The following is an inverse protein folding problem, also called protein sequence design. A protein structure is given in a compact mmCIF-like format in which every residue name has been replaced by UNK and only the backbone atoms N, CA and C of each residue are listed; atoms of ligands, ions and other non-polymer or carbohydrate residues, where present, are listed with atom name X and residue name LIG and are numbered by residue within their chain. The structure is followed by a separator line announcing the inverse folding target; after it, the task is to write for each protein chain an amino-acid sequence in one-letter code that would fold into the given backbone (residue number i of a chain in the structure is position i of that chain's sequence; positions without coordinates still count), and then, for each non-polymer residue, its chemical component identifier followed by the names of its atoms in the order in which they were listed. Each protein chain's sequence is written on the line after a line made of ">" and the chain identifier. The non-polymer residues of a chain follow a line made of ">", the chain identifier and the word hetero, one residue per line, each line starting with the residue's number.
data_IF_871437765081
#
_entry.id   IF_871437765081
#
_cell.length_a   1.000
_cell.length_b   1.000
_cell.length_c   1.000
_cell.angle_alpha   90.00
_cell.angle_beta   90.00
_cell.angle_gamma   90.00
#
_symmetry.space_group_name_H-M   'P 1'
#
loop_
_entity.id
_entity.type
_entity.pdbx_description
1 polymer ?
#
# COMPACT_ATOMS: atom_id res chain seq x y z
N UNK A 1 -3.00 -2.72 -23.79
CA UNK A 1 -3.66 -3.75 -23.79
C UNK A 1 -5.21 -2.89 -25.21
N UNK A 2 -5.58 -1.85 -24.11
CA UNK A 2 -6.57 -1.13 -24.78
C UNK A 2 -6.31 -0.47 -26.72
N UNK A 3 -4.89 0.19 -26.41
CA UNK A 3 -4.30 0.82 -27.42
C UNK A 3 -3.66 -0.45 -28.46
N UNK A 4 -3.25 -1.71 -28.24
CA UNK A 4 -2.85 -2.76 -29.39
C UNK A 4 -4.28 -3.56 -29.75
N UNK A 5 -5.62 -3.22 -29.27
CA UNK A 5 -6.85 -4.22 -29.48
C UNK A 5 -7.24 -2.75 -30.45
N UNK A 6 -7.26 -1.55 -30.44
CA UNK A 6 -7.14 -0.68 -31.29
C UNK A 6 -6.66 -0.96 -32.96
N UNK A 7 -5.38 -1.19 -32.56
CA UNK A 7 -4.31 -1.23 -33.77
C UNK A 7 -4.37 -2.34 -34.67
N UNK A 8 -5.08 -3.58 -33.53
CA UNK A 8 -5.30 -5.04 -34.18
C UNK A 8 -6.49 -4.88 -34.93
N UNK A 9 -7.17 -4.09 -34.26
CA UNK A 9 -8.74 -4.05 -34.67
C UNK A 9 -9.64 -5.24 -34.05
N UNK A 10 -8.76 -6.28 -32.78
CA UNK A 10 -9.47 -7.36 -32.49
C UNK A 10 -8.87 -7.54 -30.98
N UNK A 11 -9.62 -7.46 -30.18
CA UNK A 11 -9.86 -7.83 -28.76
C UNK A 11 -9.40 -8.94 -28.58
N UNK A 12 -9.26 -10.15 -28.87
CA UNK A 12 -9.03 -11.51 -28.98
C UNK A 12 -7.71 -11.74 -29.02
N UNK A 13 -7.59 -11.16 -30.05
CA UNK A 13 -5.83 -11.31 -30.59
C UNK A 13 -4.83 -10.06 -29.84
N UNK A 14 -5.20 -9.39 -29.46
CA UNK A 14 -4.63 -8.49 -28.26
C UNK A 14 -4.64 -8.79 -26.50
N UNK A 15 -5.61 -9.79 -26.98
CA UNK A 15 -5.70 -10.13 -25.37
C UNK A 15 -5.19 -11.32 -25.31
N UNK A 16 -4.66 -12.12 -26.24
CA UNK A 16 -3.42 -13.10 -26.53
C UNK A 16 -2.22 -12.72 -26.54
N UNK A 17 -1.98 -12.06 -27.16
CA UNK A 17 -0.59 -11.23 -27.81
C UNK A 17 -0.07 -10.77 -26.00
N UNK A 18 -0.67 -10.16 -25.06
CA UNK A 18 -0.77 -10.04 -23.70
C UNK A 18 -0.82 -10.47 -22.40
N UNK A 19 -0.88 -11.96 -22.92
CA UNK A 19 -1.47 -12.72 -21.80
C UNK A 19 -2.63 -12.49 -20.93
N UNK A 20 -3.22 -11.56 -21.24
CA UNK A 20 -4.92 -11.04 -20.58
C UNK A 20 -6.24 -11.75 -20.96
N UNK A 21 -7.51 -12.37 -20.06
CA UNK A 21 -8.43 -12.69 -20.57
C UNK A 21 -9.06 -11.69 -20.53
N UNK A 22 -10.23 -11.60 -21.71
CA UNK A 22 -11.22 -10.86 -22.55
C UNK A 22 -12.02 -10.25 -21.56
N UNK A 23 -12.40 -10.98 -20.28
CA UNK A 23 -12.88 -9.98 -19.42
C UNK A 23 -11.82 -9.32 -18.58
N UNK A 24 -10.76 -9.20 -18.63
CA UNK A 24 -9.73 -7.94 -17.97
C UNK A 24 -9.67 -7.53 -18.92
N UNK A 25 -9.88 -7.41 -20.07
CA UNK A 25 -10.24 -6.55 -21.02
C UNK A 25 -11.60 -4.85 -20.87
N UNK A 26 -12.51 -6.08 -21.08
CA UNK A 26 -13.70 -4.84 -20.98
C UNK A 26 -13.92 -4.26 -19.50
N UNK A 27 -13.32 -5.08 -18.07
CA UNK A 27 -13.13 -3.96 -17.38
C UNK A 27 -12.65 -2.91 -17.33
N UNK A 28 -11.03 -3.28 -17.69
CA UNK A 28 -10.43 -2.17 -18.31
C UNK A 28 -10.91 -1.30 -18.93
N UNK A 29 -11.64 -1.39 -19.78
CA UNK A 29 -12.80 -0.57 -20.73
C UNK A 29 -13.42 0.57 -20.32
N UNK A 30 -14.05 -0.13 -19.37
CA UNK A 30 -15.30 0.43 -18.55
C UNK A 30 -14.74 1.73 -17.86
N UNK A 31 -13.65 0.79 -16.70
CA UNK A 31 -12.78 1.84 -16.26
C UNK A 31 -11.85 3.17 -16.65
N UNK A 32 -11.29 3.04 -17.71
CA UNK A 32 -10.73 3.99 -18.98
C UNK A 32 -12.42 4.97 -19.42
N UNK A 33 -13.55 4.24 -19.62
CA UNK A 33 -14.39 5.51 -20.12
C UNK A 33 -15.15 6.03 -18.73
N UNK A 34 -14.94 5.44 -17.75
CA UNK A 34 -15.22 6.22 -16.62
C UNK A 34 -14.38 7.20 -16.10
N UNK A 35 -13.18 7.19 -15.89
CA UNK A 35 -12.38 7.98 -15.49
C UNK A 35 -10.86 7.96 -16.11
N UNK A 36 -10.75 7.87 -17.51
CA UNK A 36 -9.60 7.65 -18.34
C UNK A 36 -8.37 7.22 -17.58
N UNK A 37 -6.97 7.67 -17.80
CA UNK A 37 -6.01 7.40 -17.53
C UNK A 37 -5.62 6.85 -15.99
N UNK A 38 -6.45 7.82 -15.64
CA UNK A 38 -6.42 7.65 -13.98
C UNK A 38 -6.77 6.68 -13.16
N UNK A 39 -8.16 6.17 -13.76
CA UNK A 39 -8.67 5.20 -13.23
C UNK A 39 -8.27 4.16 -13.74
N UNK A 40 -7.31 3.77 -14.24
CA UNK A 40 -6.35 2.67 -14.53
C UNK A 40 -5.30 2.36 -13.57
N UNK A 41 -4.93 3.70 -12.79
CA UNK A 41 -4.12 3.76 -12.09
C UNK A 41 -4.00 2.93 -10.74
N UNK A 42 -5.65 3.20 -10.06
CA UNK A 42 -5.97 2.90 -8.84
C UNK A 42 -6.65 1.49 -8.87
N UNK A 43 -6.01 0.80 -8.77
CA UNK A 43 -6.97 -0.78 -8.88
C UNK A 43 -6.30 -1.30 -7.74
N UNK A 44 -5.48 -0.98 -6.96
CA UNK A 44 -4.76 -1.22 -5.50
C UNK A 44 -5.97 -1.52 -4.50
N UNK A 45 -6.46 -2.79 -4.77
CA UNK A 45 -7.53 -3.24 -3.70
C UNK A 45 -7.44 -3.04 -2.44
N UNK A 46 -6.33 -3.45 -1.67
CA UNK A 46 -5.33 -3.77 -0.61
C UNK A 46 -5.15 -2.39 0.11
N UNK A 47 -6.30 -1.78 0.79
CA UNK A 47 -6.31 -0.62 1.94
C UNK A 47 -5.89 -0.78 2.96
N UNK A 48 -4.99 -0.80 3.88
CA UNK A 48 -4.89 -0.68 5.29
C UNK A 48 -6.16 -1.61 6.25
N UNK A 49 -6.41 -1.62 6.66
CA UNK A 49 -7.23 -2.41 7.53
C UNK A 49 -7.62 -1.90 8.39
N UNK A 50 -8.47 -0.63 8.55
CA UNK A 50 -8.64 0.08 9.84
C UNK A 50 -8.96 -0.17 11.40
N UNK A 51 -10.20 -1.11 10.71
CA UNK A 51 -9.86 -2.45 12.66
C UNK A 51 -8.56 -2.19 13.14
N UNK A 52 -7.30 -2.69 12.57
CA UNK A 52 -6.10 -3.29 12.65
C UNK A 52 -5.32 -1.83 12.76
N UNK A 53 -5.83 -0.67 12.94
CA UNK A 53 -4.72 0.30 13.42
C UNK A 53 -4.70 0.32 14.54
N UNK A 54 -3.62 0.85 15.09
CA UNK A 54 -3.15 1.44 16.68
C UNK A 54 -3.55 2.58 16.62
N UNK A 55 -3.76 3.03 18.16
CA UNK A 55 -4.06 4.52 18.17
C UNK A 55 -3.15 5.70 18.03
N UNK A 56 -3.46 6.42 17.72
CA UNK A 56 -2.55 7.66 16.75
C UNK A 56 -1.58 8.09 17.86
N UNK A 57 -1.83 7.85 19.38
CA UNK A 57 -0.77 8.21 20.26
C UNK A 57 0.28 7.47 20.63
N UNK A 58 0.03 6.22 20.09
CA UNK A 58 0.56 5.04 20.82
C UNK A 58 1.70 5.12 19.00
N UNK A 59 1.40 5.19 18.42
CA UNK A 59 1.88 5.31 16.47
C UNK A 59 3.02 6.22 16.78
N UNK A 60 2.75 7.69 17.13
CA UNK A 60 3.51 8.61 17.80
C UNK A 60 4.43 8.36 18.89
N UNK A 61 4.23 7.88 19.69
CA UNK A 61 5.09 7.61 20.36
C UNK A 61 6.36 6.83 20.18
N UNK A 62 5.54 5.60 19.18
CA UNK A 62 6.21 4.52 19.16
C UNK A 62 7.41 4.92 18.03
N UNK A 63 7.24 6.05 16.98
CA UNK A 63 8.06 6.62 16.23
C UNK A 63 9.18 7.77 16.87
N UNK A 64 8.51 8.61 17.88
CA UNK A 64 9.16 9.36 18.20
C UNK A 64 10.08 8.62 19.23
N UNK A 65 10.24 7.45 19.71
CA UNK A 65 10.99 6.05 20.81
C UNK A 65 12.65 6.43 19.96
N UNK A 66 11.64 5.39 18.02
CA UNK A 66 12.69 5.19 17.25
C UNK A 66 14.20 6.22 16.93
N UNK A 67 13.54 7.08 16.96
CA UNK A 67 14.17 8.69 16.32
C UNK A 67 14.89 9.05 17.83
N UNK A 68 14.54 8.69 18.94
CA UNK A 68 15.74 9.41 19.89
C UNK A 68 16.32 7.92 20.46
N UNK A 69 16.09 6.67 20.09
CA UNK A 69 16.65 5.64 20.60
C UNK A 69 17.16 4.68 18.80
N UNK A 70 17.82 5.04 18.31
CA UNK A 70 18.21 4.85 17.15
C UNK A 70 19.10 2.89 17.17
N UNK A 71 19.62 3.33 18.40
CA UNK A 71 20.66 1.61 18.36
C UNK A 71 19.32 0.69 18.87
N UNK A 72 18.01 1.10 19.26
CA UNK A 72 17.30 0.09 20.10
C UNK A 72 16.37 -0.95 18.71
N UNK A 73 16.57 -2.19 19.16
CA UNK A 73 15.85 -3.01 18.39
C UNK A 73 14.52 -2.89 18.64
N UNK A 74 13.53 -3.42 17.90
CA UNK A 74 11.80 -3.65 18.12
C UNK A 74 11.66 -4.61 19.33
N UNK A 75 12.16 -5.17 20.19
CA UNK A 75 12.12 -6.37 21.15
C UNK A 75 12.40 -5.22 22.24
N UNK A 76 13.50 -3.98 22.45
CA UNK A 76 14.05 -3.51 23.36
C UNK A 76 13.09 -2.06 23.49
N UNK A 77 12.78 -1.52 21.99
CA UNK A 77 11.81 -0.04 21.94
C UNK A 77 10.34 -0.86 23.05
N UNK A 78 9.62 -2.05 22.52
CA UNK A 78 8.67 -2.43 22.68
C UNK A 78 8.32 -2.88 24.75
N UNK A 79 9.66 -3.20 25.68
CA UNK A 79 9.85 -3.31 26.86
C UNK A 79 10.02 -1.97 26.99
N UNK A 80 10.93 -0.97 26.66
CA UNK A 80 10.87 0.37 27.64
C UNK A 80 9.53 0.93 27.00
N UNK A 81 8.76 0.82 25.96
CA UNK A 81 7.28 1.33 25.95
C UNK A 81 6.28 1.12 26.98
N UNK A 82 6.72 -0.60 27.10
CA UNK A 82 6.12 -1.56 28.31
C UNK A 82 6.01 -0.23 29.50
N UNK A 83 7.25 0.14 30.25
CA UNK A 83 7.62 0.75 31.27
C UNK A 83 7.26 2.17 31.27
N UNK A 84 6.43 2.85 30.11
CA UNK A 84 6.05 3.78 30.21
C UNK A 84 4.38 3.53 30.04
N UNK A 85 4.03 2.88 30.33
CA UNK A 85 3.07 2.39 30.42
C UNK A 85 1.94 1.74 28.89
N UNK A 86 2.46 2.26 27.78
CA UNK A 86 2.39 1.47 26.31
C UNK A 86 2.26 0.05 26.34
N UNK A 87 1.24 -0.80 25.92
CA UNK A 87 1.49 -2.01 25.89
C UNK A 87 1.25 -2.36 24.55
N UNK A 88 2.51 -2.24 23.50
CA UNK A 88 2.36 -2.74 22.29
C UNK A 88 3.38 -3.87 22.45
N UNK A 89 3.15 -4.81 21.25
CA UNK A 89 4.18 -5.90 21.26
C UNK A 89 5.18 -5.64 20.37
N UNK A 90 6.12 -6.58 20.23
CA UNK A 90 7.54 -6.50 19.22
C UNK A 90 7.04 -6.48 18.03
N UNK A 91 6.02 -7.33 17.65
CA UNK A 91 5.63 -7.19 16.32
C UNK A 91 4.77 -5.99 15.94
N UNK A 92 4.22 -5.70 16.67
CA UNK A 92 3.53 -3.81 16.84
C UNK A 92 4.15 -2.97 16.32
N UNK A 93 5.17 -2.79 16.98
CA UNK A 93 6.58 -1.96 17.25
C UNK A 93 6.95 -2.09 15.46
N UNK A 94 7.62 -3.36 15.05
CA UNK A 94 7.78 -3.80 13.80
C UNK A 94 6.94 -3.22 12.50
N UNK A 95 5.45 -3.37 13.05
CA UNK A 95 4.82 -3.10 12.11
C UNK A 95 4.52 -1.45 11.92
N UNK A 96 4.69 -0.92 12.96
CA UNK A 96 4.63 0.62 12.80
C UNK A 96 5.70 1.58 12.11
N UNK A 97 6.98 0.48 12.46
CA UNK A 97 8.40 1.13 11.64
C UNK A 97 8.06 0.85 10.07
N UNK A 98 7.80 -0.50 10.09
CA UNK A 98 7.83 -0.30 8.60
C UNK A 98 6.76 0.02 8.01
N UNK A 99 5.64 0.54 8.12
CA UNK A 99 4.42 1.66 7.68
C UNK A 99 5.10 3.22 7.72
N UNK A 100 5.91 3.15 8.31
CA UNK A 100 6.92 4.14 8.90
C UNK A 100 8.04 4.61 7.65
N UNK A 101 9.12 3.74 7.23
CA UNK A 101 10.16 3.75 6.86
C UNK A 101 9.96 3.67 5.21
N UNK A 102 8.31 3.48 4.51
CA UNK A 102 8.62 4.67 3.33
C UNK A 102 8.82 5.84 2.96
N UNK A 103 9.75 6.66 2.50
CA UNK A 103 8.69 7.76 2.51
C UNK A 103 7.64 8.44 1.81
N UNK A 104 6.99 8.77 2.36
CA UNK A 104 5.96 9.46 1.52
C UNK A 104 6.31 10.53 0.67
N UNK A 105 7.22 10.20 -0.25
CA UNK A 105 7.45 10.95 -0.60
C UNK A 105 7.12 10.36 -2.92
N UNK A 106 6.12 11.32 -3.11
CA UNK A 106 6.13 10.59 -4.77
C UNK A 106 5.00 9.59 -5.29
N UNK A 107 3.83 9.86 -4.57
CA UNK A 107 2.20 9.60 -5.64
C UNK A 107 1.84 11.01 -6.38
N UNK A 108 2.83 11.79 -6.48
CA UNK A 108 2.09 12.95 -7.20
C UNK A 108 3.54 13.16 -8.59
N UNK A 109 3.31 12.84 -9.83
CA UNK A 109 3.77 13.61 -10.95
C UNK A 109 2.83 12.46 -11.84
#
# INVERSE_FOLDING_TARGET
>A
MLSLAEELGNVSRACKYLGYSRENFYRYKDLFSEGGEQALKDMNRRGPNVKNRIESHIEERVIAFAIENLAFGQTRASNELKKEGLFISLAGVRCVWLCHDEPKETARV
#
